data_IF_219628046048
#
_entry.id   IF_219628046048
#
_cell.length_a   1.000
_cell.length_b   1.000
_cell.length_c   1.000
_cell.angle_alpha   90.00
_cell.angle_beta   90.00
_cell.angle_gamma   90.00
#
_symmetry.space_group_name_H-M   'P 1'
#
loop_
_entity.id
_entity.type
_entity.pdbx_description
1 polymer ?
#
# COMPACT_ATOMS: atom_id res chain seq x y z
N UNK A 1 9.81 21.10 18.03
CA UNK A 1 9.19 20.56 16.69
C UNK A 1 9.58 19.05 17.21
N UNK A 2 8.94 17.58 16.42
CA UNK A 2 8.72 16.17 16.60
C UNK A 2 9.37 15.39 15.83
N UNK A 3 10.28 14.41 15.79
CA UNK A 3 10.99 13.50 14.75
C UNK A 3 9.70 12.68 14.50
N UNK A 4 10.86 11.61 13.22
CA UNK A 4 9.55 10.63 13.29
C UNK A 4 9.52 9.60 13.89
N UNK A 5 10.62 9.25 14.64
CA UNK A 5 11.42 8.50 16.51
C UNK A 5 10.35 8.64 17.18
N UNK A 6 9.78 10.12 17.85
CA UNK A 6 9.02 10.09 18.52
C UNK A 6 7.68 10.12 18.47
N UNK A 7 7.18 10.04 16.82
CA UNK A 7 5.62 9.81 16.33
C UNK A 7 5.20 8.43 16.36
N UNK A 8 6.72 7.59 16.12
CA UNK A 8 6.46 6.43 16.53
C UNK A 8 6.37 5.51 17.74
N UNK A 9 7.50 6.29 18.36
CA UNK A 9 7.01 6.02 20.41
C UNK A 9 5.24 6.30 20.71
N UNK A 10 5.00 7.37 20.34
CA UNK A 10 3.77 8.16 20.92
C UNK A 10 2.71 6.96 21.20
N UNK A 11 1.80 7.04 21.84
CA UNK A 11 0.76 6.40 22.13
C UNK A 11 -0.46 7.17 21.29
N UNK A 12 -0.74 8.34 20.77
CA UNK A 12 -1.62 8.56 20.28
C UNK A 12 -2.20 8.11 18.70
N UNK A 13 -0.87 8.33 18.01
CA UNK A 13 -0.96 7.55 17.10
C UNK A 13 -1.19 5.91 16.52
N UNK A 14 -0.82 5.41 17.78
CA UNK A 14 -1.16 3.76 17.70
C UNK A 14 -2.58 3.79 18.08
N UNK A 15 -3.16 4.30 19.17
CA UNK A 15 -4.37 4.55 19.45
C UNK A 15 -5.58 4.99 19.02
N UNK A 16 -5.40 5.66 17.50
CA UNK A 16 -6.07 6.50 17.01
C UNK A 16 -6.00 5.19 14.91
N UNK A 17 -5.35 4.46 15.96
CA UNK A 17 -4.52 3.28 14.14
C UNK A 17 -4.37 4.19 12.92
N UNK A 18 -3.06 5.51 13.57
CA UNK A 18 -2.43 5.84 12.38
C UNK A 18 -0.73 5.23 11.68
N UNK A 19 -0.92 4.26 12.25
CA UNK A 19 0.60 3.69 11.85
C UNK A 19 -0.40 2.39 11.94
N UNK A 20 -0.25 1.95 11.08
CA UNK A 20 -0.59 0.65 9.55
C UNK A 20 0.72 -0.14 9.02
N UNK A 21 0.75 -1.61 9.78
CA UNK A 21 1.48 -2.46 9.05
C UNK A 21 0.86 -2.69 8.14
N UNK A 22 1.77 -3.03 6.67
CA UNK A 22 1.47 -3.19 5.23
C UNK A 22 2.27 -4.22 4.89
N UNK A 23 1.56 -5.42 4.26
CA UNK A 23 3.09 -6.47 3.29
C UNK A 23 2.96 -5.48 2.37
N UNK A 24 4.01 -5.51 1.84
CA UNK A 24 4.73 -5.48 0.37
C UNK A 24 5.17 -6.18 0.12
N UNK A 25 5.01 -6.54 -1.74
CA UNK A 25 5.16 -7.53 -2.83
C UNK A 25 6.43 -8.03 -2.46
N UNK A 26 6.74 -9.02 -3.17
CA UNK A 26 7.90 -9.76 -3.31
C UNK A 26 8.79 -10.22 -1.87
N UNK A 27 10.03 -10.41 -1.20
CA UNK A 27 10.49 -10.35 -0.37
C UNK A 27 10.96 -9.19 0.73
N UNK A 28 10.16 -7.98 0.33
CA UNK A 28 10.12 -6.86 0.81
C UNK A 28 9.54 -6.85 2.04
N UNK A 29 10.04 -6.57 3.41
CA UNK A 29 9.86 -6.79 4.81
C UNK A 29 8.80 -5.34 4.51
N UNK A 30 7.90 -5.85 6.02
CA UNK A 30 6.52 -5.28 6.11
C UNK A 30 6.76 -3.63 6.20
N UNK A 31 6.14 -2.67 6.30
CA UNK A 31 6.40 -1.32 6.37
C UNK A 31 5.19 -0.47 7.02
N UNK A 32 5.51 0.73 7.60
CA UNK A 32 4.53 0.87 8.33
C UNK A 32 3.69 2.43 7.42
N UNK A 33 2.39 2.15 6.70
CA UNK A 33 1.98 3.68 6.28
C UNK A 33 1.29 4.29 7.57
N UNK A 34 0.61 5.83 7.11
CA UNK A 34 -0.03 6.59 7.71
C UNK A 34 -1.32 5.98 7.26
N UNK A 35 -2.05 5.59 8.12
CA UNK A 35 -3.58 5.34 8.12
C UNK A 35 -4.12 6.87 8.11
N UNK A 36 -5.30 6.38 7.61
CA UNK A 36 -6.43 7.39 7.59
C UNK A 36 -6.60 8.51 8.34
N UNK A 37 -6.67 9.93 8.58
CA UNK A 37 -6.56 10.78 9.52
C UNK A 37 -7.71 11.25 9.86
N UNK A 38 -8.71 11.28 8.83
CA UNK A 38 -10.47 11.02 9.52
C UNK A 38 -11.02 10.16 9.41
N UNK A 39 -11.90 9.63 10.42
CA UNK A 39 -12.02 8.21 10.85
C UNK A 39 -14.04 8.93 11.12
N UNK A 40 -14.41 7.81 9.93
CA UNK A 40 -15.61 8.11 9.52
C UNK A 40 -16.60 7.06 10.39
N UNK A 41 -17.47 7.27 10.63
CA UNK A 41 -18.57 6.03 12.02
C UNK A 41 -19.47 5.03 10.58
N UNK A 42 -19.74 5.61 9.50
CA UNK A 42 -20.52 4.75 8.41
C UNK A 42 -19.89 4.41 7.64
N UNK A 43 -18.90 4.59 7.22
CA UNK A 43 -17.56 4.09 5.92
C UNK A 43 -16.05 4.29 6.42
N UNK A 44 -15.61 3.71 7.47
CA UNK A 44 -14.51 3.66 8.25
C UNK A 44 -13.76 3.72 6.57
N UNK A 45 -12.20 4.43 6.61
CA UNK A 45 -11.63 4.43 5.76
C UNK A 45 -10.36 3.51 6.17
N UNK A 46 -10.06 2.54 5.58
CA UNK A 46 -9.12 1.55 5.87
C UNK A 46 -7.92 1.27 4.59
N UNK A 47 -6.75 0.83 5.33
CA UNK A 47 -5.91 0.20 4.35
C UNK A 47 -6.30 -1.06 4.08
N UNK A 48 -6.84 -1.44 2.98
CA UNK A 48 -7.59 -2.65 2.45
C UNK A 48 -6.81 -3.85 1.99
N UNK A 49 -5.72 -3.20 0.91
CA UNK A 49 -4.33 -4.15 0.21
C UNK A 49 -3.45 -3.60 0.16
N UNK A 50 -2.48 -4.48 -0.05
CA UNK A 50 -0.99 -4.02 -0.25
C UNK A 50 -1.10 -3.33 -1.54
N UNK A 51 -0.20 -2.78 -1.50
CA UNK A 51 0.33 -1.88 -3.04
C UNK A 51 0.74 -3.36 -3.91
N UNK A 52 -0.02 -2.96 -5.05
CA UNK A 52 0.00 -4.17 -6.43
C UNK A 52 1.75 -4.02 -7.21
N UNK A 53 2.14 -5.18 -7.16
CA UNK A 53 3.40 -4.76 -7.89
C UNK A 53 2.94 -4.17 -9.45
N UNK A 54 3.88 -3.93 -10.05
CA UNK A 54 4.06 -3.56 -11.54
C UNK A 54 3.66 -4.27 -12.47
N UNK A 55 2.22 -3.91 -12.77
CA UNK A 55 1.22 -4.66 -13.76
C UNK A 55 0.34 -5.74 -13.24
N UNK A 56 0.72 -6.06 -11.96
CA UNK A 56 -0.10 -7.02 -11.56
C UNK A 56 -1.58 -7.04 -11.88
N UNK A 57 -2.21 -5.75 -12.11
CA UNK A 57 -3.97 -5.88 -12.24
C UNK A 57 -4.08 -5.10 -14.13
N UNK A 58 -2.75 -5.16 -14.41
CA UNK A 58 -2.83 -5.24 -16.21
C UNK A 58 -4.00 -5.72 -16.94
N UNK A 59 -3.70 -7.10 -17.01
CA UNK A 59 -4.50 -7.80 -17.62
C UNK A 59 -6.51 -7.82 -17.07
N UNK A 60 -6.79 -7.76 -16.17
CA UNK A 60 -7.94 -7.43 -15.41
C UNK A 60 -8.50 -5.80 -15.93
N UNK A 61 -7.83 -5.12 -15.91
CA UNK A 61 -8.27 -3.85 -16.45
C UNK A 61 -8.48 -3.51 -18.08
N UNK A 62 -7.58 -4.17 -18.97
CA UNK A 62 -7.66 -4.62 -20.05
C UNK A 62 -9.25 -5.09 -20.22
N UNK A 63 -9.06 -6.52 -19.73
CA UNK A 63 -10.41 -6.96 -19.73
C UNK A 63 -11.77 -6.42 -19.30
N UNK A 64 -11.93 -5.46 -18.35
CA UNK A 64 -12.88 -4.42 -18.20
C UNK A 64 -13.13 -3.45 -19.19
N UNK A 65 -12.15 -3.05 -19.72
CA UNK A 65 -12.04 -2.05 -20.76
C UNK A 65 -12.69 -2.93 -22.38
N UNK A 66 -13.02 -4.12 -22.19
CA UNK A 66 -12.97 -4.77 -23.61
C UNK A 66 -11.76 -4.96 -24.76
N UNK A 67 -10.68 -4.92 -24.09
CA UNK A 67 -9.19 -4.78 -24.78
C UNK A 67 -8.65 -5.96 -24.56
N UNK A 68 -8.50 -6.62 -26.17
CA UNK A 68 -7.96 -8.38 -25.90
C UNK A 68 -6.48 -7.93 -25.59
N UNK A 69 -6.08 -8.43 -24.68
CA UNK A 69 -4.66 -7.96 -24.13
C UNK A 69 -3.40 -8.86 -25.40
N UNK A 70 -2.67 -7.81 -25.58
CA UNK A 70 -1.09 -8.20 -26.19
C UNK A 70 -0.19 -8.13 -24.53
N UNK A 71 0.31 -9.19 -24.01
CA UNK A 71 1.29 -9.37 -23.27
C UNK A 71 1.93 -8.03 -22.80
N UNK A 72 1.70 -7.57 -22.51
CA UNK A 72 3.35 -6.04 -21.54
C UNK A 72 3.95 -7.04 -21.63
N UNK A 73 5.23 -6.76 -21.44
CA UNK A 73 6.90 -7.59 -21.09
C UNK A 73 6.77 -7.17 -19.47
N UNK A 74 7.09 -8.40 -19.08
CA UNK A 74 7.61 -8.88 -17.54
C UNK A 74 8.12 -8.13 -16.88
N UNK A 75 7.68 -7.49 -15.66
CA UNK A 75 8.64 -6.40 -15.01
C UNK A 75 9.95 -6.46 -15.17
N UNK A 76 10.83 -5.99 -15.69
CA UNK A 76 12.13 -5.72 -15.03
C UNK A 76 12.46 -5.72 -14.28
N UNK A 77 13.27 -6.78 -13.18
CA UNK A 77 13.35 -6.66 -11.76
C UNK A 77 14.80 -5.64 -11.53
N UNK A 78 13.91 -4.58 -10.72
CA UNK A 78 15.22 -3.45 -10.71
C UNK A 78 16.65 -3.98 -9.94
N UNK A 79 17.76 -4.09 -10.54
CA UNK A 79 18.55 -4.70 -10.23
C UNK A 79 19.03 -3.69 -8.55
N UNK A 80 18.94 -4.92 -8.11
CA UNK A 80 19.44 -4.63 -6.58
C UNK A 80 20.94 -4.02 -6.25
N UNK A 81 21.09 -2.52 -5.65
CA UNK A 81 21.98 -2.64 -5.07
C UNK A 81 22.50 -2.93 -3.39
#
# INVERSE_FOLDING_TARGET
VNSARDIFADPHPRARGMLVEVEQPGENPPVVLAGPAIKLAATPAAIYRRPPCLGEHTAEVLAEAGIDAVPAGAPRRGRGR
#
